data_IF_854348691030
#
_entry.id   IF_854348691030
#
_cell.length_a   1.000
_cell.length_b   1.000
_cell.length_c   1.000
_cell.angle_alpha   90.00
_cell.angle_beta   90.00
_cell.angle_gamma   90.00
#
_symmetry.space_group_name_H-M   'P 1'
#
loop_
_entity.id
_entity.type
_entity.pdbx_description
1 polymer ?
#
# COMPACT_ATOMS: atom_id res chain seq x y z
N UNK A 1 -0.59 -5.34 17.01
CA UNK A 1 -0.02 -6.34 16.77
C UNK A 1 -0.61 -8.03 16.99
N UNK A 2 -1.71 -8.09 18.49
CA UNK A 2 -2.40 -9.10 18.62
C UNK A 2 -3.68 -9.67 17.61
N UNK A 3 -4.67 -8.25 16.87
CA UNK A 3 -5.38 -8.08 16.40
C UNK A 3 -4.89 -9.02 14.66
N UNK A 4 -3.61 -8.46 14.32
CA UNK A 4 -2.78 -9.06 13.32
C UNK A 4 -2.49 -10.33 13.62
N UNK A 5 -1.99 -10.69 14.65
CA UNK A 5 -1.59 -11.96 15.49
C UNK A 5 -3.11 -13.10 14.75
N UNK A 6 -4.23 -12.88 15.57
CA UNK A 6 -5.12 -13.15 15.27
C UNK A 6 -6.34 -13.69 13.41
N UNK A 7 -5.24 -12.80 13.17
CA UNK A 7 -6.20 -12.14 11.65
C UNK A 7 -5.12 -13.29 10.43
N UNK A 8 -3.52 -13.34 10.88
CA UNK A 8 -2.86 -14.19 10.53
C UNK A 8 -3.72 -15.80 10.88
N UNK A 9 -4.14 -15.90 11.67
CA UNK A 9 -3.99 -17.30 12.07
C UNK A 9 -5.60 -17.54 11.28
N UNK A 10 -6.34 -16.66 11.42
CA UNK A 10 -8.16 -16.70 10.74
C UNK A 10 -7.52 -17.42 9.52
N UNK A 11 -6.59 -17.01 8.43
CA UNK A 11 -6.46 -16.96 7.34
C UNK A 11 -5.22 -18.22 6.93
N UNK A 12 -4.81 -19.11 7.88
CA UNK A 12 -3.82 -19.80 7.83
C UNK A 12 -4.28 -20.82 6.53
N UNK A 13 -3.08 -21.37 6.01
CA UNK A 13 -3.29 -21.71 4.53
C UNK A 13 -3.58 -21.05 3.41
N UNK A 14 -3.99 -19.90 3.73
CA UNK A 14 -4.24 -18.89 2.57
C UNK A 14 -3.53 -18.25 1.82
N UNK A 15 -2.34 -17.85 2.03
CA UNK A 15 -1.40 -16.97 1.27
C UNK A 15 -1.78 -15.60 1.59
N UNK A 16 -2.84 -15.14 2.60
CA UNK A 16 -3.13 -13.64 2.38
C UNK A 16 -1.70 -12.82 2.89
N UNK A 17 -1.89 -11.42 2.50
CA UNK A 17 -1.45 -10.56 2.98
C UNK A 17 -1.79 -9.68 4.39
N UNK A 18 -0.66 -9.38 5.54
CA UNK A 18 -1.11 -8.95 6.67
C UNK A 18 -0.54 -7.82 6.48
N UNK A 19 -1.42 -6.87 6.63
CA UNK A 19 -0.87 -5.34 6.66
C UNK A 19 -1.42 -4.87 8.11
N UNK A 20 -0.09 -4.19 8.81
CA UNK A 20 1.19 -3.80 8.97
C UNK A 20 1.80 -4.03 9.88
N UNK A 21 3.41 -4.69 9.77
CA UNK A 21 3.86 -4.42 10.51
C UNK A 21 4.79 -3.08 10.37
N UNK A 22 4.70 -2.24 11.43
CA UNK A 22 5.31 -1.44 11.57
C UNK A 22 6.56 -1.07 12.70
N UNK A 23 7.18 -0.22 12.84
CA UNK A 23 8.40 -0.34 13.99
C UNK A 23 8.44 -0.46 14.94
N UNK A 24 7.10 -0.65 15.89
CA UNK A 24 6.77 -0.76 17.22
C UNK A 24 6.52 -2.31 16.95
N UNK A 25 6.15 -3.12 15.88
CA UNK A 25 5.11 -4.23 15.79
C UNK A 25 5.59 -5.27 15.12
N UNK A 26 6.87 -4.88 14.37
CA UNK A 26 7.18 -5.99 13.60
C UNK A 26 7.88 -7.10 13.86
N UNK A 27 8.37 -7.25 15.49
CA UNK A 27 9.08 -8.67 15.50
C UNK A 27 7.56 -9.65 16.00
N UNK A 28 6.34 -9.08 16.67
CA UNK A 28 5.14 -9.91 16.94
C UNK A 28 4.59 -9.85 15.40
N UNK A 29 4.26 -9.34 14.93
CA UNK A 29 3.30 -9.54 13.53
C UNK A 29 4.45 -10.63 12.54
N UNK A 30 5.76 -10.24 12.47
CA UNK A 30 6.73 -11.38 11.64
C UNK A 30 6.62 -12.75 12.10
N UNK A 31 6.35 -12.76 13.54
CA UNK A 31 6.93 -13.86 13.90
C UNK A 31 5.22 -14.85 14.07
N UNK A 32 4.25 -13.99 14.16
CA UNK A 32 2.83 -14.63 13.76
C UNK A 32 2.75 -14.89 12.09
N UNK A 33 2.48 -13.45 11.47
CA UNK A 33 1.98 -13.78 10.05
C UNK A 33 3.17 -14.10 9.13
N UNK A 34 4.40 -14.18 9.03
CA UNK A 34 5.56 -14.62 8.78
C UNK A 34 6.17 -15.69 9.03
N UNK A 35 6.27 -16.07 9.82
CA UNK A 35 6.80 -17.50 10.08
C UNK A 35 5.99 -18.77 10.88
N UNK A 36 4.66 -18.27 11.79
CA UNK A 36 4.18 -19.49 12.27
C UNK A 36 3.08 -20.00 11.18
N UNK A 37 2.74 -18.90 10.34
CA UNK A 37 1.08 -19.04 9.45
C UNK A 37 1.71 -18.84 8.09
N UNK A 38 2.85 -18.42 7.87
CA UNK A 38 3.74 -18.50 6.57
C UNK A 38 2.71 -17.48 5.49
N UNK A 39 2.36 -16.80 6.03
CA UNK A 39 1.60 -15.20 5.15
C UNK A 39 2.73 -14.33 4.91
N UNK A 40 2.11 -13.65 3.81
CA UNK A 40 3.01 -12.07 3.20
C UNK A 40 3.03 -10.93 4.11
N UNK A 41 4.07 -10.68 4.56
CA UNK A 41 4.04 -9.56 5.62
C UNK A 41 4.15 -7.92 4.63
N UNK A 42 3.18 -7.23 4.86
CA UNK A 42 3.44 -5.76 4.79
C UNK A 42 4.21 -4.80 5.35
N UNK A 43 4.90 -4.48 5.22
CA UNK A 43 6.37 -3.49 6.09
C UNK A 43 5.78 -2.09 5.54
N UNK A 44 5.41 -1.65 6.36
CA UNK A 44 4.85 -0.07 6.77
C UNK A 44 5.69 0.64 6.95
N UNK A 45 6.64 1.77 6.39
CA UNK A 45 7.43 2.93 6.60
C UNK A 45 6.74 4.25 6.62
N UNK A 46 5.41 4.45 6.16
CA UNK A 46 4.95 5.54 5.63
C UNK A 46 5.87 6.27 4.68
N UNK A 47 6.29 7.71 4.42
CA UNK A 47 7.18 8.15 3.13
C UNK A 47 8.61 7.91 3.21
N UNK A 48 8.98 7.09 4.46
CA UNK A 48 10.07 6.84 4.87
C UNK A 48 10.98 5.99 4.59
N UNK A 49 11.92 6.53 3.15
CA UNK A 49 12.50 5.23 2.33
C UNK A 49 13.87 4.63 3.41
N UNK A 50 14.31 4.95 4.67
CA UNK A 50 15.38 4.78 5.68
C UNK A 50 14.62 3.27 6.80
N UNK A 51 13.35 3.40 7.04
CA UNK A 51 12.45 2.91 7.94
C UNK A 51 12.21 1.85 6.86
N UNK A 52 11.75 2.03 5.66
CA UNK A 52 11.39 0.41 4.70
C UNK A 52 12.23 0.39 4.23
N UNK A 53 13.78 0.18 4.17
CA UNK A 53 14.99 -0.67 4.15
C UNK A 53 14.97 -1.45 5.53
N UNK A 54 14.65 -0.74 6.99
CA UNK A 54 15.35 -0.90 7.95
C UNK A 54 14.09 -2.23 8.17
N UNK A 55 12.66 -1.82 8.07
CA UNK A 55 12.03 -3.03 8.64
C UNK A 55 12.00 -4.44 7.35
N UNK A 56 12.69 -3.79 6.45
CA UNK A 56 12.92 -5.20 5.75
C UNK A 56 13.74 -6.14 5.92
N UNK A 57 15.15 -5.20 6.53
CA UNK A 57 16.63 -5.85 6.95
C UNK A 57 15.90 -6.55 8.53
N UNK A 58 15.04 -6.36 9.27
CA UNK A 58 14.73 -6.56 10.53
C UNK A 58 13.45 -7.76 10.11
N UNK A 59 12.89 -7.53 9.40
CA UNK A 59 11.91 -9.03 9.01
C UNK A 59 12.71 -9.91 8.46
N UNK A 60 13.51 -9.41 7.66
CA UNK A 60 14.73 -10.90 7.25
C UNK A 60 15.05 -11.25 8.38
N UNK A 61 16.14 -10.69 8.89
CA UNK A 61 16.75 -11.07 10.55
C UNK A 61 15.92 -11.91 11.32
N UNK A 62 14.91 -11.30 11.36
CA UNK A 62 13.75 -12.32 12.12
C UNK A 62 13.28 -13.83 11.29
N UNK A 63 13.66 -14.12 10.68
CA UNK A 63 13.74 -15.33 9.73
C UNK A 63 12.29 -15.15 8.28
N UNK A 64 11.78 -14.01 8.56
CA UNK A 64 10.75 -14.15 7.40
C UNK A 64 11.38 -13.51 5.68
N UNK A 65 10.78 -14.85 5.14
CA UNK A 65 11.63 -15.40 3.62
C UNK A 65 11.26 -13.88 3.24
N UNK A 66 12.36 -13.01 2.48
CA UNK A 66 11.87 -11.81 1.76
C UNK A 66 11.04 -11.54 0.41
N UNK A 67 11.01 -12.99 -0.34
CA UNK A 67 9.70 -13.26 -1.17
C UNK A 67 8.21 -13.13 -0.42
N UNK A 68 8.18 -13.27 0.70
CA UNK A 68 7.39 -12.77 1.57
C UNK A 68 6.41 -11.34 2.17
N UNK A 69 7.71 -10.37 1.86
CA UNK A 69 7.81 -9.53 2.40
C UNK A 69 6.96 -8.62 0.75
N UNK A 70 6.10 -7.69 1.57
CA UNK A 70 5.63 -6.70 0.69
C UNK A 70 5.91 -5.14 1.12
N UNK A 71 6.39 -3.93 0.46
CA UNK A 71 6.68 -2.59 1.37
C UNK A 71 5.36 -1.61 0.95
N UNK A 72 4.35 -0.95 2.16
CA UNK A 72 3.82 -0.13 1.96
C UNK A 72 4.69 1.09 2.47
N UNK A 73 5.10 2.00 1.48
CA UNK A 73 5.55 2.99 1.64
C UNK A 73 5.08 4.22 1.87
N UNK A 74 3.46 4.32 2.05
CA UNK A 74 2.81 5.45 2.35
C UNK A 74 1.89 5.66 1.20
N UNK A 75 0.86 6.16 1.45
CA UNK A 75 -0.19 6.56 0.67
C UNK A 75 -0.76 8.33 0.43
N UNK A 76 -1.19 8.92 -0.46
CA UNK A 76 -1.75 10.01 -0.14
C UNK A 76 -2.41 10.04 -1.37
N UNK A 77 -3.80 10.80 -1.11
CA UNK A 77 -4.29 11.27 -2.26
C UNK A 77 -4.20 12.21 -3.29
N UNK A 78 -4.35 11.91 -4.54
CA UNK A 78 -4.18 13.64 -5.50
C UNK A 78 -4.31 14.51 -4.92
N UNK A 79 -3.52 15.78 -5.07
CA UNK A 79 -3.82 16.59 -4.37
C UNK A 79 -3.51 17.53 -2.71
N UNK A 80 -2.96 16.12 -2.09
CA UNK A 80 -3.15 15.73 -0.63
C UNK A 80 -1.71 15.46 -0.17
N UNK A 81 -0.22 15.97 -0.54
CA UNK A 81 0.98 15.44 -0.60
C UNK A 81 1.54 14.13 -1.13
N UNK A 82 0.65 14.14 -2.19
CA UNK A 82 0.93 12.55 -3.28
C UNK A 82 2.33 12.65 -3.54
N UNK A 83 3.09 14.13 -3.72
CA UNK A 83 4.27 13.83 -3.98
C UNK A 83 5.36 13.84 -3.33
N UNK A 84 4.86 13.36 -2.23
CA UNK A 84 5.81 12.61 -0.98
C UNK A 84 5.98 11.25 -1.27
N UNK A 85 5.17 10.63 -1.23
CA UNK A 85 4.72 8.72 -1.67
C UNK A 85 5.27 8.91 -2.79
N UNK A 86 5.10 9.68 -3.90
CA UNK A 86 5.66 9.10 -5.32
C UNK A 86 7.64 9.91 -5.38
N UNK A 87 7.93 10.43 -4.57
CA UNK A 87 9.30 11.09 -4.37
C UNK A 87 9.54 9.62 -3.56
N UNK A 88 9.28 9.46 -2.32
CA UNK A 88 9.51 7.83 -1.89
C UNK A 88 9.42 6.79 -2.78
N UNK A 89 8.79 6.18 -3.66
CA UNK A 89 8.64 5.10 -4.50
C UNK A 89 9.92 5.23 -5.57
N UNK A 90 10.30 6.48 -5.74
CA UNK A 90 11.02 6.70 -6.71
C UNK A 90 12.62 6.51 -6.67
N UNK A 91 12.72 6.98 -4.95
CA UNK A 91 13.55 6.66 -4.03
C UNK A 91 14.33 5.12 -4.23
N UNK A 92 12.87 4.64 -4.33
CA UNK A 92 13.58 2.95 -3.63
C UNK A 92 13.57 1.91 -4.84
N UNK A 93 12.82 2.60 -5.48
CA UNK A 93 12.98 1.89 -7.11
C UNK A 93 14.46 2.38 -7.53
N UNK A 94 15.31 3.93 -7.29
CA UNK A 94 15.91 3.76 -7.54
C UNK A 94 17.52 3.04 -7.10
N UNK A 95 17.34 3.16 -5.99
CA UNK A 95 17.91 2.04 -5.00
C UNK A 95 17.33 0.96 -5.27
N UNK A 96 16.50 -0.01 -5.63
CA UNK A 96 16.68 -1.40 -6.09
C UNK A 96 17.36 -1.62 -7.38
N UNK A 97 17.26 -0.67 -8.17
CA UNK A 97 17.74 -1.17 -9.67
C UNK A 97 18.77 -0.36 -9.82
N UNK A 98 19.28 0.63 -9.66
CA UNK A 98 20.70 1.67 -10.13
C UNK A 98 21.76 1.20 -9.20
N UNK A 99 21.17 1.11 -8.12
CA UNK A 99 22.10 0.68 -7.01
C UNK A 99 22.51 -1.11 -6.42
N UNK A 100 21.43 -1.48 -7.01
CA UNK A 100 21.07 -3.55 -6.87
C UNK A 100 21.07 -3.60 -5.19
N UNK A 101 20.59 -2.53 -4.24
CA UNK A 101 19.85 -2.23 -2.69
C UNK A 101 18.95 -3.59 -2.89
N UNK A 102 19.58 -4.89 -2.58
CA UNK A 102 18.43 -6.34 -2.03
C UNK A 102 17.30 -6.01 -1.27
N UNK A 103 17.76 -5.05 -0.30
CA UNK A 103 16.48 -4.63 0.62
C UNK A 103 15.64 -4.10 0.01
N UNK A 104 15.67 -3.69 -0.95
CA UNK A 104 14.58 -2.64 -1.26
C UNK A 104 13.86 -3.26 -2.40
N UNK A 105 14.43 -4.43 -3.02
CA UNK A 105 13.68 -4.93 -4.40
C UNK A 105 12.02 -5.76 -3.91
N UNK A 106 11.63 -5.92 -3.03
CA UNK A 106 10.04 -6.23 -2.99
C UNK A 106 9.16 -5.22 -3.52
N UNK A 107 7.76 -5.76 -3.55
CA UNK A 107 7.17 -5.19 -4.08
C UNK A 107 6.14 -4.17 -3.31
N UNK A 108 5.50 -3.28 -4.05
CA UNK A 108 5.37 -2.04 -3.37
C UNK A 108 3.70 -2.22 -3.32
N UNK A 109 2.85 -2.32 -2.12
CA UNK A 109 1.48 -2.47 -2.25
C UNK A 109 1.09 -0.32 -2.02
N UNK A 110 0.07 0.09 -2.46
CA UNK A 110 -0.42 1.52 -1.70
C UNK A 110 -2.26 1.08 -1.51
N UNK A 111 -2.33 1.51 -0.48
CA UNK A 111 -3.40 1.36 0.15
C UNK A 111 -4.26 2.61 -0.07
N UNK A 112 -4.75 2.67 -1.44
CA UNK A 112 -4.87 4.45 -1.96
C UNK A 112 -6.66 4.25 -1.35
N UNK A 113 -7.44 3.18 -1.42
CA UNK A 113 -9.03 3.30 -0.51
C UNK A 113 -9.13 4.53 0.33
N UNK A 114 -8.41 4.08 1.63
CA UNK A 114 -8.02 4.90 3.10
C UNK A 114 -8.02 6.34 2.87
N UNK A 115 -7.03 6.96 2.01
CA UNK A 115 -6.53 8.19 1.23
C UNK A 115 -7.73 8.88 0.44
N UNK A 116 -7.94 8.30 -0.79
CA UNK A 116 -8.80 8.89 -1.71
C UNK A 116 -10.56 9.23 -1.09
N UNK A 117 -10.97 8.13 -0.40
CA UNK A 117 -11.99 8.73 0.46
C UNK A 117 -12.09 9.24 1.63
N UNK A 118 -10.97 9.57 2.43
CA UNK A 118 -10.52 10.91 3.69
C UNK A 118 -10.71 11.82 2.92
N UNK A 119 -10.79 12.37 1.43
CA UNK A 119 -10.24 13.78 1.25
C UNK A 119 -11.92 14.67 1.10
N UNK A 120 -11.51 15.69 1.47
CA UNK A 120 -13.10 16.39 0.94
C UNK A 120 -13.77 16.93 0.20
N UNK A 121 -13.31 15.86 -1.33
CA UNK A 121 -13.89 15.96 -2.68
C UNK A 121 -14.83 14.94 -2.50
N UNK A 122 -14.77 13.74 -1.62
CA UNK A 122 -15.06 12.38 -1.50
C UNK A 122 -16.34 12.48 -0.35
N UNK A 123 -16.19 13.12 0.93
CA UNK A 123 -16.39 13.59 1.78
C UNK A 123 -17.72 14.50 1.84
N UNK A 124 -17.43 15.71 1.48
CA UNK A 124 -18.29 16.60 1.49
C UNK A 124 -19.89 16.28 0.44
N UNK A 125 -20.94 16.80 1.35
CA UNK A 125 -22.11 16.00 0.83
C UNK A 125 -22.91 17.19 -0.48
N UNK A 126 -23.46 16.75 -1.40
CA UNK A 126 -24.25 17.31 -2.22
C UNK A 126 -25.06 18.61 -1.74
N UNK A 127 -25.51 18.19 -0.89
CA UNK A 127 -25.92 19.52 -0.33
C UNK A 127 -25.07 20.84 0.56
N UNK A 128 -23.89 20.14 0.82
CA UNK A 128 -23.01 21.61 1.02
C UNK A 128 -21.96 21.66 0.20
N UNK A 129 -22.27 21.18 -1.20
CA UNK A 129 -20.99 21.80 -2.17
C UNK A 129 -22.08 21.33 -3.60
N UNK A 130 -23.08 21.99 -3.84
CA UNK A 130 -23.93 21.29 -4.56
C UNK A 130 -22.59 21.70 -6.62
N UNK A 131 -22.44 22.21 -6.80
CA UNK A 131 -21.41 22.86 -7.71
C UNK A 131 -20.50 21.97 -8.30
N UNK A 132 -20.09 20.64 -6.99
CA UNK A 132 -19.15 19.77 -7.52
C UNK A 132 -19.83 18.19 -7.42
N UNK A 133 -20.83 18.46 -8.24
CA UNK A 133 -22.05 16.92 -8.40
C UNK A 133 -22.12 16.27 -7.69
N UNK A 134 -22.10 14.76 -8.38
CA UNK A 134 -22.52 14.00 -7.39
C UNK A 134 -21.38 13.31 -6.48
N UNK A 135 -21.91 13.02 -5.16
CA UNK A 135 -20.60 12.38 -3.99
C UNK A 135 -19.88 11.23 -4.34
N UNK A 136 -20.86 10.51 -4.66
CA UNK A 136 -20.24 9.33 -4.96
C UNK A 136 -19.26 8.99 -6.31
N UNK A 137 -19.02 9.70 -7.60
CA UNK A 137 -18.61 10.02 -8.53
C UNK A 137 -17.74 10.52 -8.23
N UNK A 138 -17.44 11.70 -7.18
CA UNK A 138 -15.99 12.44 -6.98
C UNK A 138 -15.29 11.82 -6.52
N UNK A 139 -15.74 10.33 -5.30
CA UNK A 139 -15.18 9.43 -4.44
C UNK A 139 -14.27 8.95 -5.70
N UNK A 140 -15.28 7.81 -6.62
CA UNK A 140 -14.61 7.29 -7.35
C UNK A 140 -13.64 7.97 -8.25
N UNK A 141 -13.70 9.36 -8.88
CA UNK A 141 -12.67 10.10 -9.20
C UNK A 141 -11.51 10.19 -8.94
N UNK A 142 -11.34 10.59 -7.33
CA UNK A 142 -10.43 10.14 -6.72
C UNK A 142 -9.30 9.41 -6.21
N UNK A 143 -10.53 8.49 -6.41
CA UNK A 143 -9.55 6.83 -6.14
C UNK A 143 -8.90 6.34 -7.46
N UNK A 144 -9.66 6.48 -9.19
CA UNK A 144 -8.99 5.97 -9.83
C UNK A 144 -8.31 6.89 -10.09
N UNK A 145 -8.00 8.17 -10.12
CA UNK A 145 -6.91 9.53 -10.38
C UNK A 145 -5.82 8.60 -9.56
N UNK A 146 -5.78 8.79 -7.86
CA UNK A 146 -4.62 8.31 -7.14
C UNK A 146 -3.97 7.06 -7.89
N UNK A 147 -4.98 5.94 -7.84
CA UNK A 147 -4.27 4.57 -8.30
C UNK A 147 -3.90 4.66 -9.13
N UNK A 148 -4.23 5.39 -10.50
CA UNK A 148 -3.55 5.18 -11.65
C UNK A 148 -2.00 6.18 -11.87
N UNK A 149 -2.13 7.41 -10.58
CA UNK A 149 -0.95 7.97 -10.70
C UNK A 149 0.06 7.05 -9.91
N UNK A 150 -0.42 6.52 -8.43
CA UNK A 150 0.71 5.42 -7.29
C UNK A 150 1.33 4.28 -8.41
N UNK A 151 0.55 3.99 -9.57
CA UNK A 151 0.84 3.13 -10.64
C UNK A 151 1.76 3.41 -11.28
N UNK A 152 1.41 4.23 -11.84
CA UNK A 152 2.67 5.03 -13.09
C UNK A 152 3.86 5.55 -12.02
N UNK A 153 3.78 5.78 -11.15
CA UNK A 153 4.98 6.06 -10.42
C UNK A 153 5.70 4.84 -9.31
N UNK A 154 5.08 3.55 -10.04
CA UNK A 154 6.10 2.70 -9.34
C UNK A 154 5.78 1.52 -7.99
N UNK A 155 4.32 1.59 -7.76
CA UNK A 155 3.32 0.53 -6.86
C UNK A 155 3.21 -0.37 -8.07
N UNK A 156 3.30 -1.47 -7.06
CA UNK A 156 3.10 -3.32 -7.96
C UNK A 156 1.85 -3.47 -7.44
N UNK A 157 0.94 -2.71 -6.79
CA UNK A 157 -0.38 -3.35 -6.51
C UNK A 157 -1.31 -2.06 -5.91
N UNK A 158 -2.27 -1.88 -5.70
CA UNK A 158 -3.32 -0.97 -5.12
C UNK A 158 -4.06 -1.84 -4.21
N UNK A 159 -4.87 -0.70 -3.07
CA UNK A 159 -6.17 -1.47 -2.58
C UNK A 159 -6.91 -0.16 -2.74
N UNK A 160 -7.86 -0.55 -3.49
CA UNK A 160 -9.40 0.46 -3.94
C UNK A 160 -10.48 -0.27 -2.88
N UNK A 161 -11.62 0.32 -2.65
CA UNK A 161 -12.61 0.39 -2.37
C UNK A 161 -14.01 -0.01 -3.35
N UNK A 162 -13.88 1.04 -4.13
CA UNK A 162 -15.21 0.97 -4.91
C UNK A 162 -15.36 0.18 -6.20
N UNK A 163 -15.98 -0.58 -6.28
CA UNK A 163 -16.23 -1.79 -7.58
C UNK A 163 -15.84 -0.89 -8.86
N UNK A 164 -16.43 0.12 -9.29
CA UNK A 164 -16.17 1.21 -10.60
C UNK A 164 -14.86 1.15 -10.61
N UNK A 165 -14.32 1.77 -9.46
CA UNK A 165 -12.85 2.51 -9.20
C UNK A 165 -11.93 1.02 -9.70
N UNK A 166 -12.03 -0.07 -9.46
CA UNK A 166 -12.06 -2.11 -9.58
C UNK A 166 -11.47 -2.17 -10.80
N UNK A 167 -12.48 -1.84 -11.21
CA UNK A 167 -13.30 -2.01 -13.32
C UNK A 167 -12.60 -1.43 -13.41
N UNK A 168 -12.40 -0.45 -13.90
CA UNK A 168 -11.66 1.16 -14.33
C UNK A 168 -9.81 0.78 -14.33
N UNK A 169 -9.37 0.62 -12.99
CA UNK A 169 -7.87 0.82 -12.68
C UNK A 169 -6.86 -0.71 -13.78
N UNK A 170 -8.83 -2.21 -13.43
CA UNK A 170 -8.02 -3.66 -13.94
C UNK A 170 -8.42 -3.42 -15.60
N UNK A 171 -9.44 -2.58 -16.12
CA UNK A 171 -9.01 -2.00 -17.64
C UNK A 171 -7.61 -1.49 -18.05
N UNK A 172 -7.68 -0.32 -17.60
CA UNK A 172 -6.40 0.54 -17.58
C UNK A 172 -4.96 -0.81 -17.62
N UNK A 173 -4.80 -1.24 -16.59
CA UNK A 173 -3.28 -2.07 -16.47
C UNK A 173 -3.60 -3.46 -18.12
N UNK A 174 -5.21 -3.97 -17.88
CA UNK A 174 -5.07 -4.67 -19.46
C UNK A 174 -4.55 -4.02 -20.55
N UNK A 175 -5.20 -2.55 -20.87
CA UNK A 175 -4.69 -1.96 -21.72
C UNK A 175 -3.63 -1.63 -22.41
N UNK A 176 -2.78 -1.37 -21.19
CA UNK A 176 -1.34 -1.14 -21.08
C UNK A 176 -0.16 -2.50 -21.24
N UNK A 177 -0.76 -3.41 -20.63
CA UNK A 177 0.28 -4.79 -20.87
C UNK A 177 0.23 -5.27 -22.30
#
# INVERSE_FOLDING_TARGET
AELLSKAAEAVDGRNALILAAKEENYKQVGAAAGLAYKQVVGAESAVDINLAKQLNVLLTQLGVDGKSIVMNVGSAAAGYGFEYAVSTMDRVKAAALAQGDATLQMPIITPVASEAWGVKEAMASEADMPEWGNQEERGIDMEVETAAAVLASGSDAVILKHPVSIKTISTMIKELM
#
